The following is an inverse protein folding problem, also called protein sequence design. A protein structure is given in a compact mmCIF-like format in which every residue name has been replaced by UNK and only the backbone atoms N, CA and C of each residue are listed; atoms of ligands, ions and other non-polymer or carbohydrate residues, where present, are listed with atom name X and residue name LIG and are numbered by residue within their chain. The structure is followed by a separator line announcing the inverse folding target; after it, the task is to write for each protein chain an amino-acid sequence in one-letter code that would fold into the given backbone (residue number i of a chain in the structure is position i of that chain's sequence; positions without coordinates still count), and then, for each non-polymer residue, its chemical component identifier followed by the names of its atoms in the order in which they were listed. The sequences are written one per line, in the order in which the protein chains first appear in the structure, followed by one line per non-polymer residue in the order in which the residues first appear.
data_IF_917048415574
#
_entry.id   IF_917048415574
#
_cell.length_a   1.000
_cell.length_b   1.000
_cell.length_c   1.000
_cell.angle_alpha   90.00
_cell.angle_beta   90.00
_cell.angle_gamma   90.00
#
_symmetry.space_group_name_H-M   'P 1'
#
loop_
_entity.id
_entity.type
_entity.pdbx_description
1 polymer ?
#
# COMPACT_ATOMS: atom_id res chain seq x y z
N UNK A 1 -27.29 -21.14 48.16
CA UNK A 1 -27.34 -19.89 47.10
C UNK A 1 -27.15 -20.20 45.77
N UNK A 2 -27.69 -21.50 45.40
CA UNK A 2 -27.34 -22.05 44.28
C UNK A 2 -29.07 -21.96 43.44
N UNK A 3 -29.67 -21.84 43.29
CA UNK A 3 -31.27 -21.95 42.80
C UNK A 3 -31.82 -20.39 42.17
N UNK A 4 -31.17 -19.32 42.56
CA UNK A 4 -31.79 -18.14 42.25
C UNK A 4 -30.68 -17.10 40.96
N UNK A 5 -29.56 -17.62 40.33
CA UNK A 5 -29.27 -17.61 39.40
C UNK A 5 -29.48 -18.12 38.02
N UNK A 6 -29.63 -19.64 38.06
CA UNK A 6 -30.47 -20.28 36.86
C UNK A 6 -31.83 -19.61 36.38
N UNK A 7 -33.09 -18.67 37.38
CA UNK A 7 -34.16 -18.00 36.68
C UNK A 7 -33.60 -16.81 36.39
N UNK A 8 -32.55 -16.00 36.54
CA UNK A 8 -32.72 -14.59 36.26
C UNK A 8 -32.07 -14.94 34.21
N UNK A 9 -31.66 -15.91 33.82
CA UNK A 9 -30.77 -16.37 32.53
C UNK A 9 -32.13 -16.81 32.44
N UNK A 10 -32.88 -17.65 32.34
CA UNK A 10 -34.49 -17.87 32.02
C UNK A 10 -35.13 -17.48 31.57
N UNK A 11 -35.09 -16.27 32.60
CA UNK A 11 -36.16 -15.06 32.29
C UNK A 11 -35.78 -14.10 30.92
N UNK A 12 -33.98 -13.76 30.93
CA UNK A 12 -33.51 -13.29 30.26
C UNK A 12 -33.42 -13.74 28.57
N UNK A 13 -33.58 -15.10 28.82
CA UNK A 13 -33.59 -15.77 27.12
C UNK A 13 -34.99 -15.73 26.87
N UNK A 14 -35.88 -15.85 27.41
CA UNK A 14 -37.61 -15.68 27.26
C UNK A 14 -37.73 -14.18 27.10
N UNK A 15 -37.26 -13.36 27.64
CA UNK A 15 -37.93 -11.87 26.94
C UNK A 15 -37.18 -11.78 25.89
N UNK A 16 -36.10 -11.76 25.43
CA UNK A 16 -34.93 -12.00 24.27
C UNK A 16 -35.82 -12.67 22.99
N UNK A 17 -36.55 -14.01 23.12
CA UNK A 17 -37.12 -14.63 22.16
C UNK A 17 -38.22 -14.13 21.95
N UNK A 18 -39.16 -13.02 22.91
CA UNK A 18 -40.02 -12.72 22.85
C UNK A 18 -39.85 -11.33 21.73
N UNK A 19 -38.91 -10.55 22.32
CA UNK A 19 -38.00 -9.50 21.29
C UNK A 19 -38.09 -10.31 19.62
N UNK A 20 -37.66 -11.13 19.19
CA UNK A 20 -37.34 -11.57 18.65
C UNK A 20 -38.49 -12.27 17.34
N UNK A 21 -39.60 -12.10 18.21
CA UNK A 21 -40.55 -12.36 17.42
C UNK A 21 -41.55 -11.31 17.30
N UNK A 22 -41.67 -10.34 18.51
CA UNK A 22 -42.31 -8.76 17.70
C UNK A 22 -41.43 -8.29 16.65
N UNK A 23 -40.09 -8.24 16.29
CA UNK A 23 -39.12 -8.06 15.00
C UNK A 23 -39.88 -8.71 13.56
N UNK A 24 -39.83 -9.83 13.83
CA UNK A 24 -40.09 -10.72 12.86
C UNK A 24 -41.49 -10.56 12.21
N UNK A 25 -42.59 -10.50 13.06
CA UNK A 25 -43.78 -9.48 12.64
C UNK A 25 -44.26 -8.58 12.03
N UNK A 26 -43.36 -7.42 12.46
CA UNK A 26 -43.28 -5.85 11.64
C UNK A 26 -42.41 -6.48 10.56
N UNK A 27 -41.19 -6.63 10.13
CA UNK A 27 -40.43 -7.49 9.10
C UNK A 27 -41.41 -7.92 7.80
N UNK A 28 -42.37 -8.80 8.37
CA UNK A 28 -43.45 -9.91 7.54
C UNK A 28 -44.08 -8.91 7.01
N UNK A 29 -44.81 -7.37 7.65
CA UNK A 29 -45.76 -6.97 7.30
C UNK A 29 -44.98 -5.47 5.78
N UNK A 30 -43.53 -5.80 6.11
CA UNK A 30 -43.26 -4.77 5.06
C UNK A 30 -42.95 -5.35 3.97
N UNK A 31 -43.16 -6.48 3.53
CA UNK A 31 -43.23 -7.65 2.66
C UNK A 31 -44.86 -7.82 2.19
N UNK A 32 -45.80 -6.94 2.42
CA UNK A 32 -46.67 -7.66 0.90
C UNK A 32 -46.84 -5.92 0.46
N UNK A 33 -46.43 -5.09 -0.02
CA UNK A 33 -47.00 -4.07 -0.92
C UNK A 33 -46.54 -4.71 -2.63
N UNK A 34 -47.20 -5.82 -3.07
CA UNK A 34 -46.98 -6.44 -4.13
C UNK A 34 -47.86 -5.20 -5.44
N UNK A 35 -47.01 -4.43 -5.47
CA UNK A 35 -47.70 -3.33 -6.80
C UNK A 35 -48.00 -4.59 -7.77
N UNK A 36 -49.30 -4.76 -8.59
CA UNK A 36 -49.47 -5.18 -10.01
C UNK A 36 -49.03 -4.03 -10.58
N UNK A 37 -48.36 -4.76 -11.71
CA UNK A 37 -47.64 -3.89 -12.54
C UNK A 37 -48.25 -4.02 -13.91
N UNK A 38 -49.24 -2.97 -14.97
CA UNK A 38 -49.70 -3.05 -15.87
C UNK A 38 -48.36 -3.41 -17.10
N UNK A 39 -48.70 -4.26 -17.79
CA UNK A 39 -48.05 -4.71 -18.92
C UNK A 39 -47.61 -3.75 -19.68
N UNK A 40 -46.58 -2.81 -20.67
CA UNK A 40 -46.25 -1.83 -21.25
C UNK A 40 -45.95 -0.44 -20.99
N UNK A 41 -44.83 -0.68 -20.53
CA UNK A 41 -43.98 0.81 -20.33
C UNK A 41 -42.31 0.49 -19.93
N UNK A 42 -42.01 1.10 -20.88
CA UNK A 42 -40.27 1.20 -20.79
C UNK A 42 -39.59 1.39 -19.71
N UNK A 43 -38.95 0.77 -19.10
CA UNK A 43 -38.39 1.10 -17.87
C UNK A 43 -37.14 2.34 -18.07
N UNK A 44 -37.50 3.66 -17.92
CA UNK A 44 -37.02 4.74 -18.35
C UNK A 44 -35.87 4.94 -17.15
N UNK A 45 -34.67 4.26 -17.30
CA UNK A 45 -34.22 5.10 -16.53
C UNK A 45 -33.44 6.32 -16.40
N UNK A 46 -33.92 6.88 -14.23
CA UNK A 46 -34.32 7.94 -14.03
C UNK A 46 -32.67 8.49 -14.27
N UNK A 47 -32.14 9.16 -15.38
CA UNK A 47 -30.96 10.20 -15.26
C UNK A 47 -31.18 11.36 -14.36
N UNK A 48 -30.59 10.87 -13.20
CA UNK A 48 -30.48 12.08 -12.23
C UNK A 48 -28.75 13.02 -12.28
N UNK A 49 -28.79 14.00 -12.67
CA UNK A 49 -27.30 15.14 -12.83
C UNK A 49 -26.83 14.83 -11.68
N UNK A 50 -26.01 14.22 -11.43
CA UNK A 50 -24.47 14.33 -10.54
C UNK A 50 -24.22 15.96 -10.16
N UNK A 51 -24.84 16.05 -8.27
CA UNK A 51 -24.35 17.11 -7.76
C UNK A 51 -23.14 16.46 -7.16
N UNK A 52 -22.78 18.25 -7.03
CA UNK A 52 -21.48 18.27 -6.79
C UNK A 52 -21.16 19.58 -5.73
N UNK A 53 -20.18 19.19 -4.87
CA UNK A 53 -19.44 20.42 -3.94
C UNK A 53 -18.71 21.22 -4.22
N UNK A 54 -18.52 22.38 -4.46
CA UNK A 54 -17.74 23.69 -5.07
C UNK A 54 -17.80 24.14 -4.02
N UNK A 55 -16.19 24.64 -3.61
CA UNK A 55 -15.87 25.84 -2.70
C UNK A 55 -15.59 27.67 -2.97
N UNK A 56 -15.65 28.61 -2.28
CA UNK A 56 -15.36 29.56 -2.73
C UNK A 56 -14.02 29.79 -2.91
N UNK A 57 -13.56 30.70 -3.95
CA UNK A 57 -12.31 30.89 -4.41
C UNK A 57 -10.86 31.31 -3.03
N UNK A 58 -10.10 30.33 -2.48
CA UNK A 58 -9.15 30.90 -1.34
C UNK A 58 -9.69 29.75 0.02
N UNK A 59 -10.45 28.91 -0.55
CA UNK A 59 -10.77 28.17 0.62
C UNK A 59 -9.70 27.10 0.39
N UNK A 60 -8.99 26.78 2.05
CA UNK A 60 -7.96 25.60 1.50
C UNK A 60 -8.25 24.58 3.25
N UNK A 61 -8.37 23.68 3.34
CA UNK A 61 -7.79 22.28 3.87
C UNK A 61 -6.72 22.23 4.50
N UNK A 62 -6.10 22.18 5.51
CA UNK A 62 -5.50 21.73 6.09
C UNK A 62 -5.00 20.83 7.64
N UNK A 63 -3.93 20.14 6.74
CA UNK A 63 -4.20 18.98 7.83
C UNK A 63 -2.47 18.72 8.64
N UNK A 64 -2.59 19.01 10.14
CA UNK A 64 -0.88 18.69 10.35
C UNK A 64 -0.92 17.45 11.22
N UNK A 65 0.27 16.81 11.36
CA UNK A 65 0.29 15.83 11.32
C UNK A 65 1.26 16.23 12.38
N UNK A 66 1.82 15.91 13.80
CA UNK A 66 2.66 16.27 14.92
C UNK A 66 3.12 14.86 15.30
N UNK A 67 4.56 14.73 15.09
CA UNK A 67 5.23 12.98 15.85
C UNK A 67 6.10 13.32 16.52
N UNK A 68 5.89 12.31 17.99
CA UNK A 68 7.46 12.77 19.27
C UNK A 68 7.35 11.10 19.12
N UNK A 69 8.55 10.78 18.40
CA UNK A 69 9.31 9.61 18.62
C UNK A 69 10.40 9.45 19.67
N UNK A 70 10.30 8.92 20.51
CA UNK A 70 11.26 8.76 21.74
C UNK A 70 12.52 7.66 20.83
N UNK A 71 13.54 7.94 20.95
CA UNK A 71 14.42 6.86 20.22
C UNK A 71 15.45 6.39 21.27
N UNK A 72 15.26 4.83 21.72
CA UNK A 72 16.20 4.24 22.63
C UNK A 72 17.10 4.14 22.42
N UNK A 73 18.41 5.08 22.80
CA UNK A 73 19.86 5.25 22.74
C UNK A 73 20.27 4.42 23.85
N UNK A 74 21.89 4.39 23.79
CA UNK A 74 22.45 3.41 24.83
C UNK A 74 21.59 3.75 26.14
N UNK A 75 21.61 2.66 26.65
CA UNK A 75 20.50 2.39 27.73
C UNK A 75 21.17 2.49 29.07
N UNK A 76 22.34 3.59 29.18
CA UNK A 76 23.18 3.76 30.43
C UNK A 76 22.88 5.51 30.68
N UNK A 77 22.86 6.31 29.14
CA UNK A 77 22.54 7.11 28.90
C UNK A 77 21.72 8.21 27.79
N UNK A 78 21.01 8.48 28.39
CA UNK A 78 19.93 9.61 27.69
C UNK A 78 18.72 9.50 26.95
N UNK A 79 17.81 9.80 27.08
CA UNK A 79 16.30 9.56 25.85
C UNK A 79 16.33 10.64 25.24
N UNK A 80 17.05 10.42 23.71
CA UNK A 80 16.64 11.28 22.54
C UNK A 80 15.24 11.05 21.90
N UNK A 81 14.81 12.35 22.21
CA UNK A 81 13.08 12.80 21.52
C UNK A 81 13.39 13.24 20.29
N UNK A 82 12.90 13.00 19.20
CA UNK A 82 12.75 13.33 18.03
C UNK A 82 11.34 13.80 17.89
N UNK A 83 11.08 15.10 17.60
CA UNK A 83 9.57 15.45 17.40
C UNK A 83 9.65 15.82 16.19
N UNK A 84 9.00 15.62 15.02
CA UNK A 84 8.85 15.80 13.36
C UNK A 84 7.25 16.30 13.04
N UNK A 85 6.62 17.56 12.51
CA UNK A 85 5.56 17.85 12.68
C UNK A 85 5.66 18.00 11.19
N UNK A 86 4.60 17.45 10.35
CA UNK A 86 4.18 17.77 8.87
C UNK A 86 3.08 18.35 8.88
N UNK A 87 2.90 19.60 7.92
CA UNK A 87 1.96 20.29 7.75
C UNK A 87 1.46 20.52 6.40
N UNK A 88 0.21 20.17 5.47
CA UNK A 88 -0.05 19.56 4.69
C UNK A 88 -0.99 21.05 4.35
N UNK A 89 -1.50 21.55 3.41
CA UNK A 89 -2.02 22.32 3.10
C UNK A 89 -2.81 22.06 1.42
N UNK A 90 -4.20 22.22 1.23
CA UNK A 90 -4.43 21.87 -0.04
C UNK A 90 -5.74 22.88 -0.38
N UNK A 91 -5.68 23.17 -1.56
CA UNK A 91 -6.89 23.79 -1.84
C UNK A 91 -8.09 23.41 -2.34
N UNK A 92 -9.14 24.03 -1.65
CA UNK A 92 -9.85 22.93 -2.14
C UNK A 92 -10.68 23.62 -3.28
N UNK A 93 -11.58 22.54 -4.07
CA UNK A 93 -11.86 22.48 -5.12
C UNK A 93 -12.86 23.63 -5.98
N UNK A 94 -12.47 24.58 -6.39
CA UNK A 94 -13.50 25.51 -6.59
C UNK A 94 -14.49 25.17 -7.72
N UNK A 95 -15.40 26.53 -7.90
CA UNK A 95 -16.32 26.01 -9.14
C UNK A 95 -15.82 25.40 -10.85
N UNK A 96 -14.66 26.46 -10.90
CA UNK A 96 -13.66 26.28 -12.33
C UNK A 96 -13.09 25.18 -12.56
N UNK A 97 -12.60 24.97 -11.73
CA UNK A 97 -12.27 23.27 -11.11
C UNK A 97 -12.72 22.31 -11.13
N UNK A 98 -13.71 22.35 -10.36
CA UNK A 98 -15.30 20.92 -10.72
C UNK A 98 -15.61 21.14 -12.03
N UNK A 99 -16.16 22.46 -12.88
CA UNK A 99 -16.38 22.35 -13.94
C UNK A 99 -15.74 21.57 -14.82
N UNK A 100 -14.42 21.82 -14.75
CA UNK A 100 -13.23 20.82 -15.90
C UNK A 100 -13.43 19.54 -15.54
N UNK A 101 -13.56 19.15 -14.40
CA UNK A 101 -13.21 17.67 -13.43
C UNK A 101 -14.41 17.28 -13.72
N UNK A 102 -15.50 17.63 -13.50
CA UNK A 102 -17.52 16.81 -13.62
C UNK A 102 -17.43 16.43 -14.86
N UNK A 103 -16.71 16.85 -16.08
CA UNK A 103 -17.07 15.92 -17.17
C UNK A 103 -16.27 14.56 -17.22
N UNK A 104 -15.08 14.56 -16.32
CA UNK A 104 -14.22 13.51 -15.70
C UNK A 104 -13.29 13.56 -14.44
N UNK A 105 -13.86 12.95 -13.63
CA UNK A 105 -12.63 12.47 -13.09
C UNK A 105 -12.21 10.86 -13.97
N UNK A 106 -12.82 10.72 -15.15
CA UNK A 106 -12.40 10.18 -16.54
C UNK A 106 -11.74 10.91 -17.45
N UNK A 107 -11.44 12.40 -17.29
CA UNK A 107 -10.62 12.83 -18.89
C UNK A 107 -9.43 12.83 -18.12
N UNK A 108 -8.54 12.72 -16.90
CA UNK A 108 -6.98 12.22 -16.83
C UNK A 108 -7.19 10.17 -17.00
N UNK A 109 -7.98 10.00 -17.29
CA UNK A 109 -8.29 8.68 -18.23
C UNK A 109 -8.69 9.28 -20.07
N UNK A 110 -7.04 9.84 -20.02
CA UNK A 110 -6.76 9.97 -21.47
C UNK A 110 -8.18 8.81 -22.37
N UNK A 111 -8.66 9.02 -23.52
CA UNK A 111 -9.87 8.16 -23.72
C UNK A 111 -9.04 7.10 -24.05
N UNK A 112 -7.57 6.93 -24.27
CA UNK A 112 -6.99 5.90 -24.55
C UNK A 112 -6.09 5.47 -23.28
N UNK A 113 -6.49 5.88 -22.19
CA UNK A 113 -5.21 5.42 -20.61
C UNK A 113 -5.97 4.80 -19.90
N UNK A 114 -5.25 3.53 -20.00
CA UNK A 114 -6.33 2.66 -18.83
C UNK A 114 -5.79 3.57 -17.30
N UNK A 115 -6.15 2.61 -16.23
CA UNK A 115 -5.92 3.05 -15.17
C UNK A 115 -4.34 2.63 -14.36
N UNK A 116 -4.14 1.44 -15.30
CA UNK A 116 -2.86 0.59 -15.20
C UNK A 116 -1.74 1.69 -15.78
N UNK A 117 -1.85 2.35 -16.96
CA UNK A 117 -0.93 3.04 -17.04
C UNK A 117 -1.07 4.22 -16.06
N UNK A 118 -1.96 5.18 -15.62
CA UNK A 118 -1.89 6.19 -14.78
C UNK A 118 -1.19 5.61 -13.42
N UNK A 119 -1.33 4.32 -12.75
CA UNK A 119 -0.21 3.94 -11.81
C UNK A 119 0.93 3.54 -12.28
N UNK A 120 1.00 3.10 -13.47
CA UNK A 120 2.79 3.08 -13.73
C UNK A 120 3.20 4.51 -13.94
N UNK A 121 2.79 5.18 -14.39
CA UNK A 121 3.37 6.88 -14.61
C UNK A 121 4.30 7.28 -12.95
N UNK A 122 2.88 6.93 -11.84
CA UNK A 122 2.99 7.84 -10.77
C UNK A 122 4.70 7.12 -10.58
N UNK A 123 4.40 5.35 -10.46
CA UNK A 123 5.45 4.86 -10.01
C UNK A 123 7.14 5.43 -10.93
N UNK A 124 6.84 5.41 -12.52
CA UNK A 124 8.28 6.29 -12.93
C UNK A 124 8.73 6.92 -12.35
N UNK A 125 7.81 8.09 -12.10
CA UNK A 125 8.58 9.45 -11.46
C UNK A 125 8.59 8.95 -9.54
N UNK A 126 8.15 8.55 -9.19
CA UNK A 126 8.52 7.54 -7.84
C UNK A 126 10.20 7.08 -8.03
N UNK A 127 10.13 5.94 -8.82
CA UNK A 127 11.69 5.51 -8.75
C UNK A 127 12.55 6.19 -9.45
N UNK A 128 12.11 7.63 -10.44
CA UNK A 128 13.16 8.12 -11.04
C UNK A 128 13.97 9.23 -9.76
N UNK A 129 12.77 9.45 -8.74
CA UNK A 129 13.35 9.92 -7.78
C UNK A 129 13.88 9.10 -6.67
N UNK A 130 13.93 8.33 -6.61
CA UNK A 130 14.53 7.27 -5.61
C UNK A 130 15.45 6.78 -6.23
N UNK A 131 15.87 6.87 -7.38
CA UNK A 131 16.94 6.38 -8.30
C UNK A 131 18.42 7.82 -8.02
N UNK A 132 18.00 9.50 -8.20
CA UNK A 132 18.77 10.18 -7.86
C UNK A 132 18.66 10.15 -6.52
N UNK A 133 18.06 9.69 -5.65
CA UNK A 133 18.56 9.94 -3.99
C UNK A 133 19.92 8.62 -3.87
N UNK A 134 19.08 8.14 -4.20
CA UNK A 134 20.17 6.00 -3.95
C UNK A 134 22.00 6.50 -4.65
N UNK A 135 21.77 7.63 -6.14
CA UNK A 135 22.72 7.81 -6.82
C UNK A 135 23.62 8.74 -6.02
N UNK A 136 23.00 9.54 -5.20
CA UNK A 136 23.87 11.02 -4.30
C UNK A 136 24.06 10.16 -3.05
N UNK A 137 23.76 8.76 -2.55
CA UNK A 137 24.08 7.82 -1.70
C UNK A 137 25.45 7.54 -1.87
N UNK A 138 25.86 7.41 -3.57
CA UNK A 138 26.94 6.62 -3.74
C UNK A 138 26.64 5.42 -4.36
N UNK A 139 25.47 4.83 -4.70
CA UNK A 139 25.01 3.56 -5.08
C UNK A 139 24.41 3.76 -6.45
N UNK A 140 24.32 2.52 -7.26
CA UNK A 140 23.50 2.53 -8.84
C UNK A 140 22.06 1.94 -8.78
N UNK A 141 21.94 3.27 -8.43
CA UNK A 141 20.36 4.12 -8.08
C UNK A 141 19.45 2.81 -8.99
N UNK A 142 19.82 2.59 -10.09
CA UNK A 142 18.53 2.05 -11.21
C UNK A 142 18.79 0.22 -10.43
N UNK A 143 20.03 -0.24 -10.72
CA UNK A 143 19.83 -1.60 -10.29
C UNK A 143 19.89 -1.45 -8.63
N UNK A 144 19.71 -0.62 -7.31
CA UNK A 144 18.78 -1.07 -6.59
C UNK A 144 17.45 -0.92 -6.45
N UNK A 145 16.81 -0.07 -7.68
CA UNK A 145 15.49 -0.26 -7.71
C UNK A 145 15.16 -1.55 -8.32
N UNK A 146 15.68 -2.24 -9.04
CA UNK A 146 15.81 -3.02 -9.94
C UNK A 146 15.79 -4.91 -8.54
N UNK A 147 16.32 -4.50 -7.84
CA UNK A 147 16.51 -5.12 -6.51
C UNK A 147 15.60 -5.25 -5.76
N UNK A 148 15.39 -4.04 -5.57
CA UNK A 148 13.79 -3.44 -4.53
C UNK A 148 12.76 -3.76 -4.92
N UNK A 149 12.37 -4.00 -6.32
CA UNK A 149 11.16 -4.70 -7.54
C UNK A 149 10.94 -6.11 -7.59
N UNK A 150 12.52 -6.79 -7.64
CA UNK A 150 12.59 -8.32 -7.09
C UNK A 150 12.43 -8.79 -6.03
N UNK A 151 12.54 -8.26 -4.90
CA UNK A 151 12.52 -8.61 -3.08
C UNK A 151 10.73 -8.36 -3.02
N UNK A 152 10.91 -7.17 -3.50
CA UNK A 152 9.57 -6.80 -3.29
C UNK A 152 8.37 -8.14 -3.34
N UNK A 153 8.35 -8.62 -4.92
CA UNK A 153 7.38 -9.24 -5.44
C UNK A 153 7.59 -10.64 -4.66
N UNK A 154 8.30 -11.26 -3.90
CA UNK A 154 8.71 -11.95 -3.46
C UNK A 154 7.59 -11.83 -2.32
N UNK A 155 8.21 -11.09 -1.29
CA UNK A 155 7.30 -10.27 -0.12
C UNK A 155 5.73 -10.45 -0.14
N UNK A 156 5.10 -9.67 -1.68
CA UNK A 156 4.13 -9.73 -1.87
C UNK A 156 3.47 -10.79 -2.07
N UNK A 157 3.91 -11.96 -2.94
CA UNK A 157 3.47 -13.20 -2.78
C UNK A 157 2.97 -14.18 -1.54
N UNK A 158 4.51 -13.88 -0.79
CA UNK A 158 4.34 -14.71 0.54
C UNK A 158 3.55 -14.47 1.84
N UNK A 159 2.88 -13.08 1.40
CA UNK A 159 2.61 -11.88 2.39
C UNK A 159 1.60 -11.17 2.19
N UNK A 160 0.83 -12.03 0.69
CA UNK A 160 -1.05 -11.72 0.04
C UNK A 160 -1.22 -11.94 0.70
N UNK A 161 -1.41 -12.92 2.20
CA UNK A 161 -2.86 -13.62 2.46
C UNK A 161 -3.25 -12.62 3.97
N UNK A 162 -1.89 -12.10 4.34
CA UNK A 162 -2.09 -11.68 5.44
C UNK A 162 -1.83 -9.77 5.58
N UNK A 163 -2.40 -9.43 6.69
CA UNK A 163 -3.00 -7.88 6.87
C UNK A 163 -1.31 -7.61 7.48
N UNK A 164 -0.41 -6.95 7.28
CA UNK A 164 1.21 -6.99 7.93
C UNK A 164 0.55 -5.50 8.94
N UNK A 165 1.60 -4.84 9.03
CA UNK A 165 2.29 -3.82 9.90
C UNK A 165 2.47 -2.05 8.63
N UNK A 166 1.88 -1.25 9.17
CA UNK A 166 1.54 -0.18 8.25
C UNK A 166 3.08 -0.06 7.12
N UNK A 167 4.26 0.05 8.06
CA UNK A 167 5.26 -0.01 7.08
C UNK A 167 5.33 -0.95 5.15
N UNK A 168 4.58 -2.56 6.19
CA UNK A 168 4.50 -3.62 5.16
C UNK A 168 3.13 -3.13 4.26
N UNK A 169 2.28 -2.55 4.49
CA UNK A 169 1.27 -2.31 3.72
C UNK A 169 2.06 -0.62 3.04
N UNK A 170 2.66 0.14 3.20
CA UNK A 170 2.89 1.00 2.50
C UNK A 170 4.10 0.17 1.29
N UNK A 171 5.05 -0.76 1.92
CA UNK A 171 5.75 -1.64 0.72
C UNK A 171 5.04 -2.07 -0.37
N UNK A 172 3.88 -2.67 0.08
CA UNK A 172 2.83 -3.63 -0.78
C UNK A 172 2.03 -2.35 -1.91
N UNK A 173 2.04 -0.85 -1.07
CA UNK A 173 1.22 0.23 -2.30
C UNK A 173 2.28 0.63 -2.66
N UNK A 174 3.64 0.96 -3.26
CA UNK A 174 4.26 1.91 -3.44
C UNK A 174 5.03 0.02 -4.70
N UNK A 175 5.44 -0.78 -4.17
CA UNK A 175 6.18 -1.46 -5.00
C UNK A 175 5.01 -2.73 -5.71
N UNK A 176 3.84 -2.60 -5.48
CA UNK A 176 2.87 -3.40 -6.02
C UNK A 176 2.85 -3.20 -7.86
N UNK A 177 2.77 -3.68 -8.60
CA UNK A 177 2.68 -3.72 -10.19
C UNK A 177 0.99 -3.77 -10.47
N UNK A 178 0.77 -3.58 -11.57
CA UNK A 178 -0.47 -3.54 -12.12
C UNK A 178 -0.62 -5.01 -13.02
N UNK A 179 -1.66 -5.69 -12.70
CA UNK A 179 -1.63 -7.04 -13.12
C UNK A 179 -1.59 -7.17 -15.02
N UNK A 180 -2.14 -6.07 -15.24
CA UNK A 180 -2.56 -5.66 -17.02
C UNK A 180 -0.89 -5.31 -17.56
N UNK A 181 -0.78 -5.59 -18.75
CA UNK A 181 0.27 -6.18 -19.21
C UNK A 181 1.37 -4.47 -19.85
N UNK A 182 1.88 -3.74 -20.14
CA UNK A 182 2.45 -2.98 -20.39
C UNK A 182 2.48 -2.87 -22.02
N UNK A 183 1.74 -1.83 -22.44
CA UNK A 183 1.44 -0.84 -23.58
C UNK A 183 2.83 -0.99 -24.71
N UNK A 184 3.50 -0.99 -25.55
CA UNK A 184 4.26 -0.90 -26.46
C UNK A 184 4.59 0.64 -26.52
N UNK A 185 4.04 1.77 -26.49
CA UNK A 185 4.17 2.71 -26.34
C UNK A 185 4.70 3.72 -24.98
N UNK A 186 4.45 2.30 -23.75
CA UNK A 186 5.28 2.62 -22.54
C UNK A 186 6.90 2.75 -22.91
N UNK A 187 7.58 4.33 -22.14
CA UNK A 187 8.90 4.17 -21.95
C UNK A 187 10.02 2.48 -21.53
N UNK A 188 10.91 1.97 -22.21
CA UNK A 188 11.30 0.75 -21.90
C UNK A 188 12.08 0.75 -20.54
N UNK A 189 12.28 1.88 -19.77
CA UNK A 189 12.35 1.43 -18.37
C UNK A 189 11.45 0.84 -18.14
N UNK A 190 10.27 0.79 -17.88
CA UNK A 190 8.70 0.17 -17.24
C UNK A 190 8.80 -0.97 -17.70
N UNK A 191 9.37 -1.39 -19.11
CA UNK A 191 9.16 -2.64 -19.61
C UNK A 191 10.20 -3.57 -19.12
N UNK A 192 11.27 -3.15 -18.41
CA UNK A 192 12.70 -3.64 -18.03
C UNK A 192 11.70 -4.06 -16.41
N UNK A 193 11.17 -2.98 -15.28
CA UNK A 193 10.99 -3.43 -14.39
C UNK A 193 10.10 -4.63 -14.29
N UNK A 194 9.10 -4.10 -15.30
CA UNK A 194 7.58 -4.71 -15.07
C UNK A 194 8.18 -6.53 -15.03
N UNK A 195 9.11 -6.52 -16.27
CA UNK A 195 10.07 -8.02 -16.85
C UNK A 195 10.17 -8.55 -15.58
N UNK A 196 11.33 -7.72 -14.30
CA UNK A 196 11.84 -8.45 -13.38
C UNK A 196 10.83 -8.65 -12.22
N UNK A 197 9.72 -8.08 -11.93
CA UNK A 197 8.84 -7.89 -11.33
C UNK A 197 8.11 -9.58 -11.07
N UNK A 198 7.74 -9.26 -12.34
CA UNK A 198 7.01 -10.48 -13.24
C UNK A 198 7.74 -11.71 -13.16
N UNK A 199 9.27 -11.71 -13.56
CA UNK A 199 9.87 -12.98 -13.26
C UNK A 199 9.93 -13.30 -11.49
N UNK A 200 10.26 -12.43 -11.05
CA UNK A 200 10.92 -12.85 -9.51
C UNK A 200 9.13 -13.04 -8.79
N UNK A 201 8.13 -13.00 -9.58
CA UNK A 201 6.99 -13.75 -8.63
C UNK A 201 6.58 -14.81 -9.11
N UNK A 202 7.44 -15.07 -10.39
CA UNK A 202 6.86 -16.66 -11.14
C UNK A 202 8.14 -17.91 -10.35
N UNK A 203 9.31 -17.52 -10.49
CA UNK A 203 10.30 -18.07 -10.57
C UNK A 203 10.86 -17.61 -8.88
N UNK A 204 11.62 -18.93 -8.51
CA UNK A 204 12.48 -18.64 -7.19
C UNK A 204 14.07 -18.08 -7.68
N UNK A 205 13.97 -17.18 -7.50
CA UNK A 205 15.37 -16.57 -8.07
C UNK A 205 15.78 -15.96 -6.61
N UNK A 206 17.90 -15.63 -6.81
CA UNK A 206 18.44 -14.80 -5.92
C UNK A 206 18.22 -13.18 -6.26
N UNK A 207 17.82 -12.24 -5.58
CA UNK A 207 17.46 -10.77 -6.33
C UNK A 207 18.65 -10.24 -5.44
N UNK A 208 19.18 -10.76 -4.63
CA UNK A 208 21.13 -10.15 -4.20
C UNK A 208 21.84 -10.67 -5.10
N UNK A 209 21.76 -12.01 -5.90
CA UNK A 209 23.08 -12.26 -6.84
C UNK A 209 22.37 -11.33 -8.03
N UNK A 210 21.29 -11.82 -8.47
CA UNK A 210 20.92 -11.09 -10.10
C UNK A 210 21.17 -9.59 -9.53
N UNK A 211 21.28 -8.82 -8.54
CA UNK A 211 21.50 -7.36 -8.62
C UNK A 211 22.36 -7.00 -7.84
N UNK A 212 23.88 -7.74 -8.19
CA UNK A 212 24.51 -7.46 -7.06
C UNK A 212 25.38 -6.12 -6.85
N UNK A 213 25.01 -5.65 -8.13
CA UNK A 213 25.52 -3.61 -8.15
C UNK A 213 25.23 -3.06 -7.13
N UNK A 214 23.90 -3.85 -6.53
CA UNK A 214 23.50 -3.17 -5.26
C UNK A 214 23.54 -3.87 -3.90
N UNK A 215 24.64 -3.27 -3.08
CA UNK A 215 24.92 -3.87 -1.80
C UNK A 215 23.84 -3.87 -0.75
N UNK A 216 22.95 -3.29 -0.52
CA UNK A 216 22.09 -3.50 0.06
C UNK A 216 20.44 -3.47 -0.12
N UNK A 217 19.69 -4.00 0.27
CA UNK A 217 18.53 -4.55 0.79
C UNK A 217 17.43 -2.64 1.15
N UNK A 218 16.54 -2.32 0.18
CA UNK A 218 16.05 -0.92 0.44
C UNK A 218 14.37 -1.40 1.11
N UNK A 219 14.35 -2.69 1.12
CA UNK A 219 13.39 -3.83 1.78
C UNK A 219 14.04 -3.55 3.32
N UNK A 220 14.78 -4.68 3.42
CA UNK A 220 15.24 -4.25 5.15
C UNK A 220 15.37 -3.40 5.69
N UNK A 221 16.15 -2.10 4.80
CA UNK A 221 15.84 -0.71 5.64
C UNK A 221 15.27 -0.07 6.05
N UNK A 222 14.21 -0.36 4.98
CA UNK A 222 12.65 0.08 5.35
C UNK A 222 12.11 -0.69 6.78
N UNK A 223 12.16 -2.01 7.18
CA UNK A 223 11.86 -2.73 8.19
C UNK A 223 12.25 -2.80 9.16
N UNK A 224 13.73 -1.88 9.21
CA UNK A 224 14.18 -1.76 10.54
C UNK A 224 15.23 -2.60 10.58
N UNK A 225 16.24 -3.35 9.50
CA UNK A 225 16.71 -4.61 10.12
C UNK A 225 18.54 -4.14 9.41
N UNK A 226 18.73 -2.92 9.75
CA UNK A 226 19.95 -2.51 9.32
C UNK A 226 21.53 -2.87 10.27
N UNK A 227 21.14 -4.17 10.23
CA UNK A 227 22.60 -5.09 10.96
C UNK A 227 23.56 -5.27 9.27
N UNK A 228 24.56 -3.73 9.54
CA UNK A 228 25.38 -3.91 8.55
C UNK A 228 26.17 -4.89 8.81
N UNK A 229 25.88 -6.34 9.26
CA UNK A 229 27.02 -7.42 9.72
C UNK A 229 27.46 -7.56 8.25
N UNK A 230 29.12 -7.25 7.95
CA UNK A 230 29.55 -8.00 6.66
C UNK A 230 29.40 -9.83 6.97
N UNK A 231 28.49 -10.02 6.16
CA UNK A 231 28.17 -11.62 5.73
C UNK A 231 29.53 -12.44 6.35
N UNK A 232 29.70 -13.04 7.67
CA UNK A 232 30.92 -13.62 8.33
C UNK A 232 31.30 -14.32 7.16
N UNK A 233 31.99 -14.17 6.23
CA UNK A 233 33.11 -15.34 5.53
C UNK A 233 33.59 -16.13 6.70
N UNK A 234 32.96 -17.08 6.04
CA UNK A 234 33.36 -18.16 7.31
C UNK A 234 34.87 -18.37 7.36
N UNK A 235 35.33 -18.16 9.23
CA UNK A 235 36.92 -18.45 9.01
C UNK A 235 37.34 -19.58 8.88
N UNK A 236 37.14 -20.29 8.12
CA UNK A 236 37.84 -21.86 7.60
C UNK A 236 38.76 -21.71 6.55
N UNK A 237 38.41 -20.33 5.78
CA UNK A 237 39.30 -20.07 4.81
C UNK A 237 40.60 -19.24 4.69
N UNK A 238 40.44 -18.67 5.65
CA UNK A 238 41.48 -17.29 5.98
C UNK A 238 42.97 -18.58 6.83
N UNK A 239 42.53 -19.46 7.15
CA UNK A 239 44.10 -20.29 7.96
C UNK A 239 45.16 -20.93 6.66
N UNK A 240 44.47 -21.07 5.31
CA UNK A 240 45.40 -21.70 4.16
C UNK A 240 46.48 -20.51 3.46
N UNK A 241 46.24 -19.21 3.58
CA UNK A 241 46.46 -18.30 3.07
C UNK A 241 48.11 -17.82 4.05
N UNK A 242 47.98 -17.94 5.10
CA UNK A 242 49.02 -17.57 5.90
C UNK A 242 50.07 -18.41 6.18
N UNK A 243 50.09 -19.72 5.78
CA UNK A 243 51.25 -20.70 5.68
C UNK A 243 52.16 -21.02 4.94
N UNK A 244 52.77 -20.33 3.96
CA UNK A 244 54.08 -20.15 3.62
C UNK A 244 54.24 -19.41 2.34
N UNK A 245 55.29 -18.73 3.31
CA UNK A 245 56.64 -18.20 2.43
C UNK A 245 57.77 -17.66 3.38
N UNK A 246 58.57 -18.67 3.96
CA UNK A 246 59.96 -18.18 4.94
C UNK A 246 60.56 -17.16 4.04
N UNK A 247 60.82 -16.27 3.39
CA UNK A 247 62.50 -15.81 2.46
C UNK A 247 63.13 -15.73 3.59
N UNK A 248 64.43 -16.59 3.54
CA UNK A 248 65.63 -16.33 3.90
C UNK A 248 66.15 -15.36 2.64
#
# INVERSE_FOLDING_TARGET
MCHRRRSKELHTFLLLLLCISETLATLSQLRLSKREMPEGGAETVLSRKRRYVAFPEGSSVAASICLTIGVIGNPNTEWLSWAENWGMAYDLPNYAWVKEHTRGFKKDMDANKTKAMAMRRSRRDLFGKLETIIENMGFTGHECIARALCESSKYLNVDSQERGNMLTEIVKIVFSFPSDPVYDDEPDIMHHYDRIYRRARREVLDCSVEHAQCHFSLLEMIFGKYSMAPAKQNPQLLSSLYKGRGFM
#
